data_IF_378253799377
#
_entry.id   IF_378253799377
#
_cell.length_a   1.000
_cell.length_b   1.000
_cell.length_c   1.000
_cell.angle_alpha   90.00
_cell.angle_beta   90.00
_cell.angle_gamma   90.00
#
_symmetry.space_group_name_H-M   'P 1'
#
loop_
_entity.id
_entity.type
_entity.pdbx_description
1 polymer ?
#
# COMPACT_ATOMS: atom_id res chain seq x y z
N UNK A 1 -24.60 20.10 -32.06
CA UNK A 1 -23.82 21.42 -33.20
C UNK A 1 -24.16 21.54 -34.78
N UNK A 2 -23.77 20.25 -35.10
CA UNK A 2 -23.84 20.36 -36.76
C UNK A 2 -25.84 20.43 -37.13
N UNK A 3 -26.23 19.75 -36.62
CA UNK A 3 -27.97 19.95 -36.36
C UNK A 3 -28.32 20.91 -36.03
N UNK A 4 -27.63 21.53 -34.97
CA UNK A 4 -28.81 22.90 -34.50
C UNK A 4 -28.49 24.60 -35.30
N UNK A 5 -27.05 24.55 -35.90
CA UNK A 5 -26.76 25.23 -36.96
C UNK A 5 -27.08 25.29 -38.29
N UNK A 6 -27.43 23.92 -38.36
CA UNK A 6 -27.94 23.29 -39.78
C UNK A 6 -29.63 24.18 -39.86
N UNK A 7 -30.27 23.76 -38.68
CA UNK A 7 -31.67 24.24 -37.78
C UNK A 7 -31.94 25.68 -38.35
N UNK A 8 -30.58 26.22 -37.81
CA UNK A 8 -30.43 27.96 -38.03
C UNK A 8 -30.45 28.57 -39.45
N UNK A 9 -29.46 27.62 -40.00
CA UNK A 9 -29.54 28.28 -41.35
C UNK A 9 -30.53 27.72 -42.06
N UNK A 10 -31.62 26.58 -42.45
CA UNK A 10 -32.88 26.20 -42.63
C UNK A 10 -33.94 27.12 -42.50
N UNK A 11 -34.12 27.37 -41.19
CA UNK A 11 -34.82 28.49 -40.48
C UNK A 11 -35.11 29.94 -41.06
N UNK A 12 -33.51 30.68 -41.17
CA UNK A 12 -33.40 32.07 -41.39
C UNK A 12 -33.76 31.72 -42.72
N UNK A 13 -33.97 30.83 -44.17
CA UNK A 13 -34.42 31.09 -45.62
C UNK A 13 -36.08 30.96 -45.33
N UNK A 14 -36.94 30.83 -44.32
CA UNK A 14 -38.07 30.83 -44.73
C UNK A 14 -38.46 31.82 -43.67
N UNK A 15 -37.47 32.98 -42.47
CA UNK A 15 -38.04 33.41 -41.39
C UNK A 15 -37.75 35.10 -41.65
N UNK A 16 -37.66 35.45 -43.03
CA UNK A 16 -37.11 36.74 -43.47
C UNK A 16 -35.63 37.94 -42.81
N UNK A 17 -34.65 36.54 -41.39
CA UNK A 17 -34.09 37.10 -40.94
C UNK A 17 -32.91 37.63 -41.66
N UNK A 18 -32.56 38.88 -41.32
CA UNK A 18 -31.00 38.79 -42.13
C UNK A 18 -29.68 38.24 -41.70
N UNK A 19 -28.78 38.09 -42.77
CA UNK A 19 -27.82 37.96 -42.39
C UNK A 19 -26.78 37.89 -41.23
N UNK A 20 -27.05 39.36 -40.42
CA UNK A 20 -26.46 39.62 -38.95
C UNK A 20 -26.64 39.01 -38.09
N UNK A 21 -28.16 38.99 -37.82
CA UNK A 21 -29.12 38.13 -36.76
C UNK A 21 -29.14 36.94 -36.99
N UNK A 22 -28.80 36.06 -38.22
CA UNK A 22 -28.42 34.12 -38.63
C UNK A 22 -26.67 34.14 -37.95
N UNK A 23 -25.94 35.28 -38.46
CA UNK A 23 -24.61 34.92 -37.51
C UNK A 23 -24.18 35.71 -36.10
N UNK A 24 -25.39 36.17 -35.62
CA UNK A 24 -25.61 36.51 -34.02
C UNK A 24 -26.17 35.03 -33.47
N UNK A 25 -26.83 34.70 -33.83
CA UNK A 25 -27.59 33.42 -33.46
C UNK A 25 -26.44 31.73 -33.48
N UNK A 26 -25.78 32.00 -34.76
CA UNK A 26 -24.97 30.48 -34.98
C UNK A 26 -23.22 31.03 -33.95
N UNK A 27 -23.06 32.68 -34.06
CA UNK A 27 -22.14 33.10 -33.04
C UNK A 27 -22.40 32.48 -31.59
N UNK A 28 -23.55 32.56 -30.82
CA UNK A 28 -24.43 32.28 -29.55
C UNK A 28 -24.10 31.00 -29.22
N UNK A 29 -25.09 30.02 -30.38
CA UNK A 29 -25.12 28.62 -30.31
C UNK A 29 -23.55 27.95 -30.00
N UNK A 30 -22.46 28.40 -30.61
CA UNK A 30 -21.30 27.85 -30.82
C UNK A 30 -20.53 28.35 -29.47
N UNK A 31 -21.10 29.95 -28.84
CA UNK A 31 -20.16 29.99 -27.41
C UNK A 31 -20.77 29.36 -26.49
N UNK A 32 -22.13 29.01 -26.32
CA UNK A 32 -23.02 28.09 -25.74
C UNK A 32 -22.27 26.93 -25.49
N UNK A 33 -22.01 26.42 -27.03
CA UNK A 33 -21.51 24.84 -26.93
C UNK A 33 -20.65 24.84 -26.66
N UNK A 34 -19.20 25.40 -27.29
CA UNK A 34 -18.13 25.90 -26.46
C UNK A 34 -18.05 25.64 -25.00
N UNK A 35 -18.69 26.28 -24.30
CA UNK A 35 -18.79 26.82 -22.80
C UNK A 35 -19.13 25.29 -22.50
N UNK A 36 -20.33 24.74 -22.35
CA UNK A 36 -20.47 23.20 -22.15
C UNK A 36 -19.69 22.30 -22.49
N UNK A 37 -18.75 22.24 -23.62
CA UNK A 37 -18.54 21.50 -23.87
C UNK A 37 -16.74 21.39 -23.08
N UNK A 38 -16.55 22.51 -22.30
CA UNK A 38 -15.60 23.07 -21.26
C UNK A 38 -15.93 22.61 -19.92
N UNK A 39 -17.29 22.55 -19.74
CA UNK A 39 -17.40 22.47 -18.24
C UNK A 39 -17.78 20.38 -18.31
N UNK A 40 -18.50 20.13 -19.11
CA UNK A 40 -18.26 18.81 -19.54
C UNK A 40 -16.91 18.20 -19.57
N UNK A 41 -15.75 19.00 -20.29
CA UNK A 41 -14.44 18.36 -20.14
C UNK A 41 -14.27 18.08 -18.94
N UNK A 42 -14.28 19.53 -17.92
CA UNK A 42 -13.72 19.77 -16.66
C UNK A 42 -14.24 18.84 -15.74
N UNK A 43 -15.90 18.64 -15.49
CA UNK A 43 -16.49 17.76 -15.13
C UNK A 43 -15.74 16.22 -15.18
N UNK A 44 -15.67 15.78 -16.30
CA UNK A 44 -14.89 14.55 -16.27
C UNK A 44 -13.77 14.18 -15.83
N UNK A 45 -12.45 15.02 -16.10
CA UNK A 45 -11.39 15.33 -15.85
C UNK A 45 -11.40 15.46 -14.14
N UNK A 46 -12.38 16.15 -13.30
CA UNK A 46 -11.99 15.87 -12.02
C UNK A 46 -13.00 14.83 -11.23
N UNK A 47 -14.07 13.97 -11.83
CA UNK A 47 -14.63 12.74 -11.55
C UNK A 47 -13.37 12.13 -11.66
N UNK A 48 -11.99 11.95 -12.68
CA UNK A 48 -11.16 10.57 -13.07
C UNK A 48 -10.27 10.96 -11.98
N UNK A 49 -10.03 12.08 -12.04
CA UNK A 49 -8.96 12.77 -11.19
C UNK A 49 -9.35 11.86 -9.44
N UNK A 50 -10.50 12.48 -9.10
CA UNK A 50 -10.96 11.70 -7.58
C UNK A 50 -11.03 9.85 -7.65
N UNK A 51 -11.51 9.60 -8.96
CA UNK A 51 -11.70 8.20 -8.63
C UNK A 51 -10.43 7.91 -8.66
N UNK A 52 -9.11 7.97 -9.37
CA UNK A 52 -7.44 7.42 -9.84
C UNK A 52 -7.11 7.76 -8.11
N UNK A 53 -7.25 9.06 -7.37
CA UNK A 53 -6.76 9.53 -6.14
C UNK A 53 -7.21 8.23 -5.00
N UNK A 54 -8.85 8.03 -5.05
CA UNK A 54 -9.48 6.98 -4.28
C UNK A 54 -8.53 5.37 -4.28
N UNK A 55 -8.23 5.19 -5.63
CA UNK A 55 -7.99 4.01 -5.75
C UNK A 55 -6.50 3.48 -5.45
N UNK A 56 -5.76 4.35 -5.31
CA UNK A 56 -4.48 4.86 -5.38
C UNK A 56 -4.51 4.62 -3.60
N UNK A 57 -5.50 5.70 -3.13
CA UNK A 57 -4.92 5.57 -1.36
C UNK A 57 -6.18 4.03 -0.89
N UNK A 58 -6.66 3.29 -1.80
CA UNK A 58 -7.16 2.01 -1.33
C UNK A 58 -6.22 1.30 -1.30
N UNK A 59 -5.22 1.25 -2.22
CA UNK A 59 -4.43 0.56 -2.90
C UNK A 59 -2.92 0.25 -1.44
N UNK A 60 -2.99 1.60 -1.48
CA UNK A 60 -1.89 1.82 0.25
C UNK A 60 -2.53 1.13 1.15
N UNK A 61 -3.54 1.87 1.32
CA UNK A 61 -3.88 1.22 2.78
C UNK A 61 -3.79 -0.11 2.95
N UNK A 62 -4.61 -0.86 1.85
CA UNK A 62 -4.22 -2.32 1.71
C UNK A 62 -2.63 -2.58 2.07
N UNK A 63 -1.59 -2.10 1.47
CA UNK A 63 -0.14 -2.34 1.53
C UNK A 63 0.07 -2.15 3.17
N UNK A 64 -0.08 -1.28 3.88
CA UNK A 64 0.15 -0.75 5.13
C UNK A 64 -0.63 -2.03 5.79
N UNK A 65 -1.96 -2.30 5.69
CA UNK A 65 -2.70 -3.73 6.09
C UNK A 65 -2.28 -4.61 6.08
N UNK A 66 -1.46 -5.20 5.17
CA UNK A 66 -1.28 -6.58 4.66
C UNK A 66 0.94 -6.16 5.24
N UNK A 67 1.42 -5.44 5.26
CA UNK A 67 2.27 -5.16 6.41
C UNK A 67 2.34 -5.16 7.98
N UNK A 68 1.13 -4.78 8.51
CA UNK A 68 0.84 -4.63 9.69
C UNK A 68 0.55 -6.08 10.51
N UNK A 69 -0.28 -6.89 9.06
CA UNK A 69 -0.51 -8.60 9.24
C UNK A 69 0.89 -9.30 9.57
N UNK A 70 1.70 -8.64 8.50
CA UNK A 70 2.80 -9.55 8.27
C UNK A 70 3.86 -9.64 9.77
N UNK A 71 3.91 -8.20 10.19
CA UNK A 71 4.41 -7.55 12.09
C UNK A 71 3.76 -8.47 12.77
N UNK A 72 2.51 -8.27 13.23
CA UNK A 72 1.83 -9.68 14.08
C UNK A 72 1.92 -11.25 14.14
N UNK A 73 1.93 -11.66 12.50
CA UNK A 73 2.41 -12.71 12.93
C UNK A 73 4.03 -13.32 13.34
N UNK A 74 5.09 -12.00 12.85
CA UNK A 74 6.41 -12.30 13.58
C UNK A 74 6.19 -11.92 15.01
N UNK A 75 5.62 -11.09 15.41
CA UNK A 75 5.56 -11.11 16.91
C UNK A 75 4.99 -12.86 17.67
N UNK A 76 3.99 -12.84 16.79
CA UNK A 76 3.08 -14.80 17.70
C UNK A 76 4.52 -15.10 17.56
N UNK A 77 5.20 -15.56 16.33
CA UNK A 77 6.43 -16.38 15.75
C UNK A 77 7.90 -16.13 16.93
N UNK A 78 8.01 -14.51 17.10
CA UNK A 78 9.01 -14.75 18.29
C UNK A 78 8.63 -15.13 19.80
N UNK A 79 7.20 -15.22 20.38
CA UNK A 79 6.48 -15.53 21.45
C UNK A 79 6.69 -17.09 21.42
N UNK A 80 6.57 -17.65 20.54
CA UNK A 80 6.44 -18.78 20.68
C UNK A 80 7.88 -19.75 20.25
N UNK A 81 8.72 -19.01 19.59
CA UNK A 81 10.32 -19.29 20.40
C UNK A 81 10.38 -18.68 21.97
N UNK A 82 10.19 -17.94 21.76
CA UNK A 82 10.57 -17.55 23.70
C UNK A 82 9.85 -18.49 24.78
N UNK A 83 9.08 -19.30 24.59
CA UNK A 83 8.48 -20.12 24.93
C UNK A 83 8.55 -21.70 24.76
N UNK A 84 9.70 -21.89 23.25
CA UNK A 84 10.28 -23.08 23.12
C UNK A 84 11.55 -22.99 24.02
N UNK A 85 12.45 -21.44 24.05
CA UNK A 85 13.48 -21.26 24.38
C UNK A 85 13.62 -21.27 25.95
N UNK A 86 12.60 -21.33 26.88
CA UNK A 86 11.84 -21.35 28.07
C UNK A 86 11.98 -23.06 28.32
N UNK A 87 11.30 -23.84 27.63
CA UNK A 87 11.09 -25.22 27.70
C UNK A 87 12.49 -25.80 28.06
N UNK A 88 13.40 -25.34 26.68
CA UNK A 88 14.98 -25.94 27.05
C UNK A 88 15.68 -25.81 27.47
N UNK A 89 15.64 -24.68 28.75
CA UNK A 89 15.99 -23.95 29.25
C UNK A 89 15.69 -24.79 30.57
N UNK A 90 14.62 -24.91 31.09
CA UNK A 90 14.14 -25.74 32.12
C UNK A 90 14.36 -27.26 32.11
N UNK A 91 14.73 -27.75 30.90
CA UNK A 91 15.81 -28.61 30.51
C UNK A 91 17.51 -29.52 30.69
N UNK A 92 17.89 -27.89 31.41
CA UNK A 92 18.95 -27.64 30.92
C UNK A 92 19.66 -27.53 30.05
N UNK A 93 18.94 -27.33 28.67
CA UNK A 93 19.61 -27.01 27.76
C UNK A 93 20.64 -25.42 27.32
N UNK A 94 21.56 -25.49 26.96
CA UNK A 94 22.44 -24.07 26.47
C UNK A 94 21.57 -23.28 25.84
N UNK A 95 21.07 -22.12 25.83
CA UNK A 95 20.01 -21.70 24.67
C UNK A 95 20.25 -20.30 25.18
N UNK A 96 21.57 -19.37 25.16
CA UNK A 96 22.26 -18.39 25.27
C UNK A 96 22.35 -17.64 23.85
N UNK A 97 22.74 -18.30 22.61
CA UNK A 97 23.09 -18.40 21.70
C UNK A 97 21.66 -17.81 20.60
N UNK A 98 20.54 -18.68 21.21
CA UNK A 98 18.91 -18.71 20.49
C UNK A 98 18.55 -17.25 21.15
N UNK A 99 18.80 -17.14 23.15
CA UNK A 99 18.37 -15.94 23.60
C UNK A 99 18.60 -14.76 22.71
N UNK A 100 20.09 -14.53 22.78
CA UNK A 100 20.65 -13.37 22.01
C UNK A 100 20.29 -13.41 20.17
N UNK A 101 19.88 -14.20 19.58
CA UNK A 101 19.09 -13.75 18.25
C UNK A 101 17.73 -13.63 18.18
N UNK A 102 17.17 -14.42 19.40
CA UNK A 102 15.87 -13.74 19.45
C UNK A 102 15.76 -12.09 19.89
N UNK A 103 16.87 -11.74 20.63
CA UNK A 103 16.42 -10.20 21.17
C UNK A 103 16.94 -9.57 19.68
N UNK A 104 17.63 -10.17 18.72
CA UNK A 104 18.29 -9.13 17.93
C UNK A 104 16.84 -8.91 16.83
N UNK A 105 15.76 -10.16 16.91
CA UNK A 105 14.82 -10.46 16.14
C UNK A 105 13.72 -9.56 16.39
N UNK A 106 13.74 -9.27 17.93
CA UNK A 106 12.35 -8.46 18.30
C UNK A 106 13.10 -6.87 17.87
N UNK A 107 14.23 -6.76 18.13
CA UNK A 107 14.47 -5.05 17.64
C UNK A 107 14.51 -5.11 16.22
N UNK A 108 14.54 -6.21 15.18
CA UNK A 108 13.93 -6.01 14.10
C UNK A 108 12.74 -5.83 13.72
N UNK A 109 12.13 -6.75 14.73
CA UNK A 109 10.33 -6.16 14.42
C UNK A 109 9.84 -5.11 15.19
N UNK A 110 10.58 -4.32 15.47
CA UNK A 110 10.49 -3.03 16.13
C UNK A 110 10.33 -1.94 15.08
N UNK A 111 11.77 -2.11 14.81
CA UNK A 111 11.74 -1.36 13.44
C UNK A 111 10.96 -1.62 11.95
N UNK A 112 10.91 -2.89 11.96
CA UNK A 112 9.44 -2.92 11.00
C UNK A 112 8.16 -2.08 11.71
N UNK A 113 7.60 -2.57 12.79
CA UNK A 113 6.92 -1.18 12.95
C UNK A 113 6.89 0.42 12.68
N UNK A 114 8.09 0.58 13.30
CA UNK A 114 8.50 2.34 12.60
C UNK A 114 8.32 2.47 11.31
N UNK A 115 8.50 1.39 10.49
CA UNK A 115 8.74 1.48 9.23
C UNK A 115 7.55 2.16 8.02
N UNK A 116 6.52 0.79 8.72
CA UNK A 116 4.89 0.76 8.75
C UNK A 116 4.39 2.04 8.75
N UNK A 117 4.82 2.57 10.27
CA UNK A 117 3.67 3.58 10.81
C UNK A 117 4.38 4.76 9.87
N UNK A 118 5.51 5.12 9.44
CA UNK A 118 6.34 5.71 8.05
C UNK A 118 5.51 5.83 6.98
N UNK A 119 4.85 5.18 6.67
CA UNK A 119 4.36 4.55 5.58
C UNK A 119 2.94 5.37 5.70
N UNK A 120 2.34 4.76 6.54
CA UNK A 120 0.94 5.35 6.73
C UNK A 120 0.26 7.23 7.59
N UNK A 121 0.07 7.08 8.81
CA UNK A 121 -0.23 7.98 9.71
C UNK A 121 0.93 9.02 9.81
N UNK A 122 1.97 8.17 9.79
CA UNK A 122 3.56 9.16 9.81
C UNK A 122 3.70 9.63 8.73
N UNK A 123 3.41 9.50 7.57
CA UNK A 123 4.15 9.60 6.28
C UNK A 123 4.48 10.92 5.96
N UNK A 124 5.28 11.50 5.65
CA UNK A 124 5.77 13.28 5.58
C UNK A 124 5.75 12.88 3.55
N UNK A 125 6.00 11.68 3.36
CA UNK A 125 6.40 11.21 1.95
C UNK A 125 4.92 11.61 1.30
N UNK A 126 4.85 12.18 0.02
CA UNK A 126 3.84 12.87 -0.97
C UNK A 126 3.68 11.10 -1.57
N UNK A 127 1.94 10.88 -1.48
CA UNK A 127 1.97 9.38 -2.41
C UNK A 127 1.86 9.53 -3.85
N UNK A 128 1.71 10.87 -3.97
CA UNK A 128 0.99 11.51 -5.09
C UNK A 128 2.03 12.32 -5.59
N UNK A 129 2.94 11.82 -6.79
CA UNK A 129 3.47 12.71 -7.79
C UNK A 129 3.20 13.39 -8.51
N UNK A 130 1.68 13.51 -8.83
CA UNK A 130 1.12 14.65 -10.00
C UNK A 130 -0.31 14.79 -9.37
N UNK A 131 -0.48 15.91 -9.87
CA UNK A 131 -2.26 16.51 -9.54
C UNK A 131 -2.90 16.30 -11.23
N UNK A 132 -2.13 16.05 -12.40
CA UNK A 132 -2.33 16.39 -13.60
C UNK A 132 -4.05 15.09 -13.58
N UNK A 133 -5.16 14.77 -14.38
CA UNK A 133 -5.99 14.20 -14.56
C UNK A 133 -5.23 12.66 -15.01
N UNK A 134 -4.18 13.04 -16.04
CA UNK A 134 -3.69 12.15 -17.20
C UNK A 134 -2.91 11.45 -16.30
N UNK A 135 -2.69 12.04 -15.28
CA UNK A 135 -0.51 11.59 -14.75
C UNK A 135 -0.78 11.59 -13.04
N UNK A 136 -1.96 11.54 -12.52
CA UNK A 136 -2.23 10.77 -11.19
C UNK A 136 -1.27 9.44 -11.05
N UNK A 137 -0.08 9.87 -10.47
CA UNK A 137 1.42 8.22 -10.30
C UNK A 137 1.30 8.59 -9.12
N UNK A 138 1.94 7.23 -8.23
CA UNK A 138 2.28 6.78 -7.27
C UNK A 138 3.67 8.05 -6.96
N UNK A 139 4.45 8.28 -6.33
CA UNK A 139 5.38 8.79 -6.06
C UNK A 139 6.81 7.58 -6.39
N UNK A 140 7.74 8.23 -6.70
CA UNK A 140 8.63 7.24 -6.35
C UNK A 140 9.74 7.21 -5.10
N UNK A 141 9.64 8.34 -4.17
CA UNK A 141 9.72 8.13 -2.58
C UNK A 141 8.83 7.42 -2.08
N UNK A 142 7.58 7.46 -2.27
CA UNK A 142 6.87 6.05 -1.83
C UNK A 142 6.95 5.55 -1.87
N UNK A 143 7.42 4.76 -3.66
CA UNK A 143 7.48 3.38 -3.76
C UNK A 143 9.02 2.51 -3.65
N UNK A 144 9.78 3.57 -2.95
CA UNK A 144 11.04 3.76 -2.61
C UNK A 144 10.86 2.79 -1.17
N UNK A 145 10.17 4.02 -0.56
CA UNK A 145 9.96 3.58 0.85
C UNK A 145 9.12 2.38 1.22
N UNK A 146 7.97 2.23 0.87
CA UNK A 146 7.25 0.79 0.81
C UNK A 146 7.83 -0.31 0.48
N UNK A 147 9.44 -0.32 -0.56
CA UNK A 147 9.96 -1.34 -0.85
C UNK A 147 11.12 -1.16 0.35
N UNK A 148 11.77 -0.52 0.88
CA UNK A 148 12.64 -0.19 2.27
C UNK A 148 11.65 -1.12 3.34
N UNK A 149 10.75 -0.82 3.71
CA UNK A 149 10.02 -1.05 4.39
C UNK A 149 9.53 -2.70 4.44
N UNK A 150 9.28 -3.02 3.67
CA UNK A 150 9.28 -4.86 2.81
C UNK A 150 10.31 -5.36 3.17
N UNK A 151 11.87 -4.83 3.02
CA UNK A 151 12.83 -5.59 3.31
C UNK A 151 13.10 -5.49 4.91
N UNK A 152 12.78 -4.61 5.35
CA UNK A 152 13.24 -4.95 6.87
C UNK A 152 11.96 -6.01 7.93
N UNK A 153 10.98 -5.85 6.84
CA UNK A 153 9.97 -7.10 7.31
C UNK A 153 10.43 -8.30 7.02
N UNK A 154 11.19 -8.31 5.87
CA UNK A 154 12.06 -9.86 5.46
C UNK A 154 13.42 -9.76 6.16
N UNK A 155 13.74 -8.95 6.97
CA UNK A 155 15.11 -9.04 7.45
C UNK A 155 14.33 -9.57 9.00
N UNK A 156 13.50 -8.93 9.87
CA UNK A 156 12.98 -9.20 10.89
C UNK A 156 12.53 -11.02 10.78
N UNK A 157 11.71 -10.94 9.83
CA UNK A 157 11.83 -12.79 9.78
C UNK A 157 13.39 -13.83 9.41
N UNK A 158 14.37 -13.26 8.61
CA UNK A 158 15.01 -13.66 8.78
C UNK A 158 16.23 -13.55 10.20
N UNK A 159 15.81 -13.17 11.29
CA UNK A 159 16.09 -12.71 12.54
C UNK A 159 15.94 -13.84 13.49
N UNK A 160 14.19 -13.71 12.71
CA UNK A 160 12.93 -14.83 13.98
C UNK A 160 14.04 -16.40 13.12
N UNK A 161 14.53 -16.58 11.76
CA UNK A 161 14.86 -18.19 11.37
C UNK A 161 16.51 -18.29 12.18
N UNK A 162 16.99 -17.30 12.47
CA UNK A 162 18.54 -17.50 13.11
C UNK A 162 18.24 -17.58 14.16
N UNK A 163 17.36 -17.49 15.26
CA UNK A 163 17.10 -17.65 16.69
C UNK A 163 16.48 -19.17 16.61
N UNK A 164 15.74 -19.59 15.65
CA UNK A 164 15.12 -21.07 15.47
C UNK A 164 16.35 -22.16 15.29
N UNK A 165 17.22 -21.71 14.20
CA UNK A 165 18.52 -22.20 14.12
C UNK A 165 19.50 -22.42 14.84
N UNK A 166 19.62 -21.53 15.61
CA UNK A 166 20.48 -21.41 17.26
C UNK A 166 19.56 -22.64 18.34
N UNK A 167 18.45 -22.54 17.96
CA UNK A 167 17.67 -23.18 19.35
C UNK A 167 17.81 -24.83 18.88
N UNK A 168 17.93 -25.25 17.66
CA UNK A 168 18.39 -26.79 17.23
C UNK A 168 18.88 -27.83 17.86
N UNK A 169 20.41 -27.30 17.94
CA UNK A 169 20.75 -27.74 19.13
C UNK A 169 20.46 -28.10 20.51
N UNK A 170 19.78 -27.09 21.22
CA UNK A 170 19.03 -27.73 22.41
C UNK A 170 17.81 -28.42 22.52
N UNK A 171 17.42 -28.41 21.06
CA UNK A 171 16.21 -29.39 20.67
C UNK A 171 16.41 -31.24 20.61
N UNK A 172 17.75 -30.98 20.09
CA UNK A 172 18.40 -32.88 19.67
C UNK A 172 18.75 -32.98 21.18
N UNK A 173 19.77 -32.14 22.06
CA UNK A 173 19.63 -33.21 23.23
C UNK A 173 18.92 -33.02 24.22
N UNK A 174 17.68 -32.29 24.04
CA UNK A 174 16.44 -32.69 24.84
C UNK A 174 15.81 -33.90 24.69
N UNK A 175 16.10 -34.54 23.19
CA UNK A 175 15.69 -35.90 22.99
C UNK A 175 16.26 -37.21 23.12
N UNK A 176 17.68 -36.67 23.12
CA UNK A 176 18.61 -37.53 23.74
C UNK A 176 18.00 -38.14 25.07
N UNK A 177 18.05 -37.35 26.38
CA UNK A 177 18.11 -37.00 27.46
C UNK A 177 16.15 -37.66 27.65
N UNK A 178 15.56 -37.77 27.25
CA UNK A 178 14.67 -38.48 27.41
C UNK A 178 14.22 -39.98 27.09
N UNK A 179 15.19 -39.95 25.80
CA UNK A 179 14.74 -41.39 25.73
C UNK A 179 15.76 -42.32 26.55
N UNK A 180 16.89 -42.19 26.87
CA UNK A 180 17.71 -42.95 27.89
C UNK A 180 16.89 -43.28 28.83
N UNK A 181 15.61 -42.48 29.95
CA UNK A 181 15.27 -42.80 31.18
C UNK A 181 13.96 -43.75 31.57
N UNK A 182 13.81 -44.56 29.65
CA UNK A 182 12.57 -45.33 29.62
C UNK A 182 13.22 -46.58 29.82
N UNK A 183 13.93 -47.08 29.84
CA UNK A 183 14.59 -48.45 29.66
C UNK A 183 14.84 -48.72 31.14
N UNK A 184 14.74 -48.33 32.17
CA UNK A 184 15.28 -49.19 33.22
C UNK A 184 14.17 -48.88 33.94
N UNK A 185 13.13 -49.93 34.22
CA UNK A 185 12.22 -50.68 34.92
C UNK A 185 11.40 -52.06 34.13
#
# INVERSE_FOLDING_TARGET
MQTDVKAVRDNASTSGKTNAEVRGEIKNIREETRSDIKDSVEKARSALRKEKENRIKREVQKVIERFNAAIERLEKLALRIDSRIKKFEARGADVAVAKSKLAEAKVKISEAQGAVLSLGSGSTTPIIASTTPSGIIISKEFREAVEKTKNIIKAAHAALVDAIVALKPAAEKAETETATSTNND
#
